data_IF_395795888482
#
_entry.id   IF_395795888482
#
_cell.length_a   1.000
_cell.length_b   1.000
_cell.length_c   1.000
_cell.angle_alpha   90.00
_cell.angle_beta   90.00
_cell.angle_gamma   90.00
#
_symmetry.space_group_name_H-M   'P 1'
#
loop_
_entity.id
_entity.type
_entity.pdbx_description
1 polymer ?
#
# COMPACT_ATOMS: atom_id res chain seq x y z
N UNK A 1 -13.09 5.25 -1.87
CA UNK A 1 -13.55 5.14 -0.34
C UNK A 1 -11.74 5.80 0.70
N UNK A 2 -12.26 6.68 1.68
CA UNK A 2 -10.64 7.02 2.33
C UNK A 2 -10.39 6.34 3.09
N UNK A 3 -9.22 6.34 3.61
CA UNK A 3 -9.15 5.25 4.75
C UNK A 3 -7.55 5.96 5.55
N UNK A 4 -7.45 5.44 6.40
CA UNK A 4 -6.15 5.92 7.18
C UNK A 4 -5.03 4.54 6.85
N UNK A 5 -3.55 5.66 6.69
CA UNK A 5 -2.65 4.26 6.49
C UNK A 5 -3.03 3.29 7.30
N UNK A 6 -2.71 3.19 8.57
CA UNK A 6 -2.63 2.38 9.05
C UNK A 6 -4.07 1.09 9.20
N UNK A 7 -4.95 1.14 8.41
CA UNK A 7 -6.18 0.86 7.94
C UNK A 7 -5.16 -0.91 7.57
N UNK A 8 -4.16 -0.33 6.69
CA UNK A 8 -3.65 -1.32 5.67
C UNK A 8 -2.33 -1.65 5.95
N UNK A 9 -1.71 -0.47 6.65
CA UNK A 9 0.11 -0.85 6.87
C UNK A 9 0.29 -0.97 8.26
N UNK A 10 1.21 -1.88 8.28
CA UNK A 10 2.05 -1.89 9.60
C UNK A 10 2.84 -1.97 9.35
N UNK A 11 3.90 -0.75 10.50
CA UNK A 11 5.06 -0.18 10.70
C UNK A 11 6.05 -1.18 11.75
N UNK A 12 7.35 -1.71 10.88
CA UNK A 12 8.24 -2.70 11.24
C UNK A 12 9.57 -2.07 11.79
N UNK A 13 9.95 -2.69 12.69
CA UNK A 13 10.95 -1.94 13.91
C UNK A 13 11.83 -1.51 13.25
N UNK A 14 12.43 -1.52 12.16
CA UNK A 14 13.83 -1.61 11.62
C UNK A 14 13.21 -0.20 10.69
N UNK A 15 12.11 0.30 10.53
CA UNK A 15 11.00 1.53 10.15
C UNK A 15 10.43 1.48 8.17
N UNK A 16 10.89 0.00 8.14
CA UNK A 16 9.80 -0.26 6.58
C UNK A 16 8.47 -0.87 7.22
N UNK A 17 7.81 -0.44 5.96
CA UNK A 17 6.31 -1.06 6.70
C UNK A 17 6.29 -1.99 5.58
N UNK A 18 4.79 -3.06 6.18
CA UNK A 18 4.27 -3.79 5.01
C UNK A 18 2.81 -3.61 5.37
N UNK A 19 2.09 -4.48 4.04
CA UNK A 19 0.84 -4.24 4.26
C UNK A 19 0.32 -6.16 4.21
N UNK A 20 -0.72 -6.08 4.73
CA UNK A 20 -1.51 -7.26 4.71
C UNK A 20 -2.37 -7.75 3.83
N UNK A 21 -2.33 -6.89 2.97
CA UNK A 21 -3.11 -6.71 1.57
C UNK A 21 -2.42 -7.16 0.58
N UNK A 22 -2.36 -7.37 -0.84
CA UNK A 22 -1.86 -7.30 -2.09
C UNK A 22 -1.60 -5.73 -2.57
N UNK A 23 -1.26 -5.20 -2.92
CA UNK A 23 -1.28 -3.40 -3.35
C UNK A 23 -0.73 -3.09 -4.82
N UNK A 24 -1.85 -2.78 -5.49
CA UNK A 24 -1.37 -2.15 -6.70
C UNK A 24 -2.26 -0.65 -6.62
N UNK A 25 -1.29 0.07 -7.29
CA UNK A 25 -1.81 1.63 -7.26
C UNK A 25 -2.08 1.86 -8.96
N UNK A 26 -3.32 2.49 -8.57
CA UNK A 26 -4.61 2.35 -9.80
C UNK A 26 -3.64 2.93 -10.87
N UNK A 27 -4.19 1.97 -12.47
CA UNK A 27 -3.26 2.42 -13.35
C UNK A 27 -2.12 1.64 -13.77
N UNK A 28 -1.67 1.02 -12.97
CA UNK A 28 -0.64 0.00 -13.09
C UNK A 28 -1.39 -1.41 -12.86
N UNK A 29 -0.11 -2.03 -13.73
CA UNK A 29 -0.19 -3.59 -13.91
C UNK A 29 0.67 -4.41 -12.92
N UNK A 30 1.09 -3.91 -11.86
CA UNK A 30 1.81 -4.04 -10.76
C UNK A 30 1.48 -4.51 -9.36
N UNK A 31 1.70 -5.35 -9.07
CA UNK A 31 0.75 -5.93 -8.04
C UNK A 31 1.87 -6.53 -7.25
N UNK A 32 2.44 -6.02 -5.77
CA UNK A 32 2.92 -6.55 -5.06
C UNK A 32 1.65 -7.40 -3.87
N UNK A 33 2.60 -8.60 -3.39
CA UNK A 33 2.22 -9.22 -2.35
C UNK A 33 2.06 -8.89 -1.17
N UNK A 34 0.97 -9.45 -0.49
CA UNK A 34 0.58 -9.56 0.97
C UNK A 34 1.99 -9.50 1.49
N UNK A 35 2.21 -8.63 2.35
CA UNK A 35 3.95 -8.84 3.22
C UNK A 35 5.27 -8.41 2.76
N UNK A 36 4.96 -7.91 1.34
CA UNK A 36 5.94 -7.18 0.73
C UNK A 36 6.60 -5.97 1.51
N UNK A 37 7.77 -5.83 1.54
CA UNK A 37 8.45 -4.29 2.48
C UNK A 37 8.99 -3.74 1.55
N UNK A 38 8.19 -2.10 2.13
CA UNK A 38 8.32 -0.98 1.75
C UNK A 38 9.21 -0.51 2.36
N UNK A 39 10.71 0.23 1.55
CA UNK A 39 11.41 0.64 2.87
C UNK A 39 11.72 2.24 2.30
N UNK A 40 12.00 3.08 3.27
CA UNK A 40 11.70 4.73 3.07
C UNK A 40 12.99 4.64 1.76
N UNK A 41 12.53 5.69 1.15
CA UNK A 41 13.36 5.97 0.02
C UNK A 41 13.39 5.20 -1.04
N UNK A 42 12.78 4.13 -0.90
CA UNK A 42 12.67 3.15 -1.83
C UNK A 42 11.24 3.26 -2.86
N UNK A 43 10.53 4.22 -3.84
CA UNK A 43 9.36 4.05 -4.03
C UNK A 43 8.72 3.12 -4.81
N UNK A 44 7.54 2.70 -4.62
CA UNK A 44 6.72 1.64 -5.34
C UNK A 44 5.79 2.42 -6.13
N UNK A 45 6.09 2.49 -7.66
CA UNK A 45 4.85 3.28 -9.14
C UNK A 45 5.01 4.77 -8.14
N UNK A 46 5.70 5.64 -8.41
CA UNK A 46 6.18 6.78 -7.41
C UNK A 46 5.81 7.31 -6.47
N UNK A 47 5.26 6.06 -5.17
CA UNK A 47 5.15 6.38 -4.01
C UNK A 47 6.35 6.12 -3.19
N UNK A 48 7.09 7.00 -2.35
CA UNK A 48 7.95 6.52 -0.98
C UNK A 48 6.87 5.84 -0.05
N UNK A 49 6.39 5.02 0.00
CA UNK A 49 5.21 4.63 0.41
C UNK A 49 5.80 3.92 2.28
N UNK A 50 6.81 3.91 2.90
CA UNK A 50 7.66 4.24 4.22
C UNK A 50 7.32 5.60 4.70
N UNK A 51 7.51 6.54 3.81
CA UNK A 51 7.31 7.72 4.16
C UNK A 51 6.54 8.21 4.50
N UNK A 52 4.69 7.87 3.97
CA UNK A 52 3.49 8.22 3.60
C UNK A 52 2.82 7.53 5.21
N UNK A 53 3.49 7.37 5.81
CA UNK A 53 2.65 7.32 7.57
C UNK A 53 2.17 8.31 8.14
N UNK A 54 0.95 8.19 8.46
CA UNK A 54 0.22 9.49 8.90
C UNK A 54 -0.74 9.97 7.68
N UNK A 55 -0.68 9.71 6.47
CA UNK A 55 -1.22 10.19 5.03
C UNK A 55 -2.64 9.48 5.25
N UNK A 56 -3.33 10.34 4.73
CA UNK A 56 -4.55 9.29 4.44
C UNK A 56 -4.69 8.84 2.50
N UNK A 57 -5.56 7.80 2.48
CA UNK A 57 -4.83 7.44 1.04
C UNK A 57 -6.93 7.00 0.45
N UNK A 58 -7.14 7.37 -0.62
CA UNK A 58 -8.05 6.83 -1.06
C UNK A 58 -7.84 5.56 -2.08
N UNK A 59 -8.40 4.21 -2.13
CA UNK A 59 -8.23 2.81 -2.41
C UNK A 59 -9.68 2.54 -2.38
N UNK A 60 -9.69 1.60 -3.06
CA UNK A 60 -10.78 0.36 -3.11
C UNK A 60 -10.04 -0.69 -3.20
N UNK A 61 -10.64 -2.21 -2.34
CA UNK A 61 -10.83 -3.37 -2.77
C UNK A 61 -11.18 -4.83 -3.59
N UNK A 62 -10.08 -4.82 -4.17
CA UNK A 62 -11.07 -5.65 -5.40
C UNK A 62 -11.07 -7.02 -4.88
N UNK A 63 -11.75 -7.73 -5.31
CA UNK A 63 -11.11 -9.57 -5.19
C UNK A 63 -10.87 -10.08 -6.40
N UNK A 64 -9.67 -10.40 -6.40
CA UNK A 64 -9.01 -11.40 -8.01
C UNK A 64 -8.32 -12.33 -7.48
N UNK A 65 -8.82 -13.41 -8.09
CA UNK A 65 -8.36 -14.88 -7.83
C UNK A 65 -8.24 -15.52 -6.36
N UNK A 66 -9.15 -14.84 -5.80
CA UNK A 66 -9.38 -15.38 -4.58
C UNK A 66 -9.25 -14.53 -3.39
N UNK A 67 -7.81 -13.68 -3.64
CA UNK A 67 -7.48 -12.54 -2.56
C UNK A 67 -8.26 -11.01 -2.97
N UNK A 68 -8.17 -10.42 -1.77
CA UNK A 68 -8.46 -9.40 -1.68
C UNK A 68 -7.14 -8.18 -1.86
N UNK A 69 -7.45 -7.56 -3.36
CA UNK A 69 -6.22 -6.50 -3.50
C UNK A 69 -6.71 -5.09 -3.16
N UNK A 70 -5.62 -4.50 -2.19
CA UNK A 70 -6.13 -3.21 -2.24
C UNK A 70 -5.53 -2.05 -3.57
N UNK A 71 -6.27 -1.39 -3.79
CA UNK A 71 -5.39 -0.86 -5.14
C UNK A 71 -5.60 0.91 -4.88
N UNK A 72 -4.60 0.96 -4.71
CA UNK A 72 -4.69 2.57 -4.49
C UNK A 72 -4.45 3.59 -5.35
N UNK A 73 -5.49 4.69 -5.24
CA UNK A 73 -5.78 5.71 -6.74
C UNK A 73 -4.72 7.02 -6.04
N UNK A 74 -4.44 7.13 -4.76
CA UNK A 74 -3.46 8.13 -3.96
C UNK A 74 -3.62 8.40 -2.38
N UNK A 75 -2.67 8.89 -2.45
CA UNK A 75 -1.93 9.53 -0.98
C UNK A 75 -2.57 10.85 -0.73
N UNK A 76 -3.21 11.39 0.42
CA UNK A 76 -3.70 13.02 0.47
C UNK A 76 -2.54 13.35 1.38
#
# INVERSE_FOLDING_TARGET
>A
MRYDYSDFFQINPDGSVHSEFPIRILGTNVTMSAGTVFRPGVPFEGYDIANLVGHKLKATIHEEHGDEVLVISKFY
#
